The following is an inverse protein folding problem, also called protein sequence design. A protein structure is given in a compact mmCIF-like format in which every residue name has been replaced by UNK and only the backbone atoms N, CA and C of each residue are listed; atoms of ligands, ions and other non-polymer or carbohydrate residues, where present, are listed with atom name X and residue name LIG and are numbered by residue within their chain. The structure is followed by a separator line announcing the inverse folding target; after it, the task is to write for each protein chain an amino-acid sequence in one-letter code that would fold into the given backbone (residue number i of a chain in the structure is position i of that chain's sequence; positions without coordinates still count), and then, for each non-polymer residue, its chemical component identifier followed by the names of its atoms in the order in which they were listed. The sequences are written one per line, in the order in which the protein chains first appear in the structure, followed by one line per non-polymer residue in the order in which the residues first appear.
data_IF_855199718710
#
_entry.id   IF_855199718710
#
_cell.length_a   1.000
_cell.length_b   1.000
_cell.length_c   1.000
_cell.angle_alpha   90.00
_cell.angle_beta   90.00
_cell.angle_gamma   90.00
#
_symmetry.space_group_name_H-M   'P 1'
#
loop_
_entity.id
_entity.type
_entity.pdbx_description
1 polymer ?
#
# COMPACT_ATOMS: atom_id res chain seq x y z
N UNK A 1 -7.20 -8.80 24.61
CA UNK A 1 -5.82 -8.71 25.05
C UNK A 1 -5.67 -7.21 26.01
N UNK A 2 -4.56 -6.56 26.09
CA UNK A 2 -3.90 -5.27 26.63
C UNK A 2 -4.79 -4.13 25.85
N UNK A 3 -3.93 -4.49 24.39
CA UNK A 3 -4.42 -3.38 23.15
C UNK A 3 -6.24 -3.42 23.06
N UNK A 4 -6.95 -4.47 23.26
CA UNK A 4 -8.63 -3.89 23.02
C UNK A 4 -8.82 -3.43 24.38
N UNK A 5 -8.18 -3.97 25.61
CA UNK A 5 -8.76 -2.88 26.62
C UNK A 5 -7.85 -1.44 26.52
N UNK A 6 -7.08 -0.96 26.18
CA UNK A 6 -6.76 0.02 25.76
C UNK A 6 -7.19 0.83 24.42
N UNK A 7 -8.15 0.13 23.68
CA UNK A 7 -9.20 0.58 23.01
C UNK A 7 -10.63 0.84 23.29
N UNK A 8 -10.98 -0.02 24.50
CA UNK A 8 -12.22 0.49 24.82
C UNK A 8 -13.43 -0.38 24.78
N UNK A 9 -12.92 -2.02 24.63
CA UNK A 9 -13.49 -2.78 23.91
C UNK A 9 -12.95 -2.85 22.30
N UNK A 10 -12.59 -2.08 21.76
CA UNK A 10 -12.88 -2.16 20.56
C UNK A 10 -11.96 -3.07 19.67
N UNK A 11 -11.97 -4.37 19.12
CA UNK A 11 -11.17 -4.43 18.18
C UNK A 11 -10.49 -3.61 16.68
N UNK A 12 -9.47 -2.79 17.12
CA UNK A 12 -8.76 -1.75 15.94
C UNK A 12 -7.84 -2.93 15.28
N UNK A 13 -7.81 -2.56 14.20
CA UNK A 13 -6.84 -3.09 13.13
C UNK A 13 -5.86 -2.23 13.11
N UNK A 14 -4.20 -2.52 12.52
CA UNK A 14 -3.11 -1.54 12.32
C UNK A 14 -2.85 -1.00 10.65
N UNK A 15 -2.78 0.26 10.90
CA UNK A 15 -2.93 0.77 9.72
C UNK A 15 -1.19 0.69 9.20
N UNK A 16 -1.05 0.01 8.12
CA UNK A 16 0.60 0.05 7.61
C UNK A 16 0.80 0.52 6.93
N UNK A 17 2.15 1.81 7.01
CA UNK A 17 2.94 2.64 6.12
C UNK A 17 4.08 2.77 6.11
N UNK A 18 4.97 2.69 5.21
CA UNK A 18 6.41 2.53 5.14
C UNK A 18 6.82 3.74 3.40
N UNK A 19 7.93 4.03 3.57
CA UNK A 19 8.39 4.76 2.07
C UNK A 19 9.52 3.48 1.60
N UNK A 20 9.80 3.45 0.62
CA UNK A 20 10.89 2.82 -0.55
C UNK A 20 10.65 1.26 -0.02
N UNK A 21 11.19 0.55 0.61
CA UNK A 21 11.20 -0.76 0.95
C UNK A 21 10.55 -1.13 2.23
N UNK A 22 10.26 0.00 3.26
CA UNK A 22 9.16 -0.10 4.22
C UNK A 22 7.92 0.29 3.27
N UNK A 23 7.38 1.04 1.93
CA UNK A 23 6.01 0.79 1.11
C UNK A 23 6.18 -0.89 0.53
N UNK A 24 7.09 -1.04 0.63
CA UNK A 24 6.92 -2.45 -0.27
C UNK A 24 6.47 -3.48 0.79
N UNK A 25 7.36 -3.71 1.74
CA UNK A 25 6.77 -4.51 2.83
C UNK A 25 5.29 -4.18 3.94
N UNK A 26 4.98 -3.14 3.88
CA UNK A 26 3.75 -2.72 4.14
C UNK A 26 2.62 -3.41 3.32
N UNK A 27 2.58 -3.10 1.95
CA UNK A 27 1.86 -3.26 1.14
C UNK A 27 1.59 -4.66 0.93
N UNK A 28 3.00 -5.44 0.55
CA UNK A 28 2.93 -6.80 0.45
C UNK A 28 2.56 -7.32 1.52
N UNK A 29 2.08 -6.74 3.09
CA UNK A 29 1.86 -7.45 4.13
C UNK A 29 -0.06 -7.46 4.01
N UNK A 30 -0.10 -6.07 3.64
CA UNK A 30 -2.09 -5.59 4.08
C UNK A 30 -2.28 -6.56 2.29
N UNK A 31 -1.63 -6.84 1.21
CA UNK A 31 -2.33 -7.70 0.30
C UNK A 31 -1.99 -9.74 0.50
N UNK A 32 -1.39 -9.55 1.26
CA UNK A 32 -1.28 -11.50 1.99
C UNK A 32 -2.17 -11.74 2.67
N UNK A 33 -2.21 -10.38 3.73
CA UNK A 33 -2.90 -10.56 4.75
C UNK A 33 -3.59 -9.43 5.47
N UNK A 34 -4.91 -9.07 4.48
CA UNK A 34 -6.01 -8.22 4.74
C UNK A 34 -6.69 -8.28 5.48
N UNK A 35 -7.20 -9.32 6.29
CA UNK A 35 -7.95 -9.59 7.29
C UNK A 35 -6.93 -9.19 8.71
N UNK A 36 -5.94 -8.50 8.78
CA UNK A 36 -4.86 -8.13 10.04
C UNK A 36 -4.83 -6.63 9.49
N UNK A 37 -5.31 -5.94 8.82
CA UNK A 37 -5.19 -4.60 8.62
C UNK A 37 -5.90 -3.90 8.55
N UNK A 38 -5.86 -2.79 9.05
CA UNK A 38 -7.21 -1.23 8.51
C UNK A 38 -7.15 -0.89 7.15
N UNK A 39 -5.68 -1.12 6.48
CA UNK A 39 -4.98 -0.50 5.00
C UNK A 39 -3.69 -0.14 5.19
N UNK A 40 -3.09 0.55 4.41
CA UNK A 40 -2.26 1.10 3.64
C UNK A 40 -1.42 2.21 3.32
N UNK A 41 -0.89 3.16 3.72
CA UNK A 41 -0.08 4.30 3.24
C UNK A 41 1.34 3.86 1.87
N UNK A 42 1.41 3.62 0.96
CA UNK A 42 2.89 3.13 0.74
C UNK A 42 3.64 4.52 -0.18
N UNK A 43 4.54 5.24 0.06
CA UNK A 43 5.54 6.43 -0.29
C UNK A 43 6.58 5.43 -1.07
N UNK A 44 7.13 6.10 -2.30
CA UNK A 44 7.38 5.74 -3.21
C UNK A 44 8.24 4.19 -2.87
N UNK A 45 7.23 2.89 -3.46
CA UNK A 45 7.09 1.80 -2.99
C UNK A 45 7.78 1.37 -4.03
N UNK A 46 8.67 0.21 -3.76
CA UNK A 46 8.52 -0.60 -4.94
C UNK A 46 7.52 -2.27 -4.60
N UNK A 47 7.15 -2.94 -5.80
CA UNK A 47 6.08 -3.67 -5.65
C UNK A 47 6.29 -5.37 -6.60
N UNK A 48 7.81 -5.32 -7.25
CA UNK A 48 8.37 -6.74 -7.61
C UNK A 48 9.63 -7.01 -7.08
N UNK A 49 9.73 -8.12 -6.60
CA UNK A 49 11.07 -8.83 -5.90
C UNK A 49 11.68 -9.04 -7.01
N UNK A 50 11.58 -8.98 -8.17
CA UNK A 50 12.17 -9.24 -9.35
C UNK A 50 13.55 -8.90 -10.05
N UNK A 51 13.67 -7.66 -9.05
CA UNK A 51 15.36 -6.63 -9.67
C UNK A 51 16.20 -7.43 -8.03
N UNK A 52 15.27 -7.80 -6.99
CA UNK A 52 16.61 -8.59 -5.82
C UNK A 52 16.63 -9.93 -6.19
N UNK A 53 15.63 -10.80 -6.72
CA UNK A 53 15.85 -11.90 -6.75
C UNK A 53 16.21 -12.97 -8.54
N UNK A 54 16.44 -12.02 -9.57
CA UNK A 54 15.61 -12.21 -10.73
C UNK A 54 14.55 -12.49 -11.50
N UNK A 55 14.59 -12.98 -12.94
CA UNK A 55 13.26 -13.25 -13.80
C UNK A 55 12.50 -14.36 -13.57
N UNK A 56 13.09 -15.10 -12.63
CA UNK A 56 12.06 -16.28 -12.59
C UNK A 56 11.73 -16.33 -10.95
N UNK A 57 10.81 -16.03 -10.44
CA UNK A 57 9.95 -16.38 -9.13
C UNK A 57 9.65 -17.34 -8.87
N UNK A 58 9.81 -18.17 -8.29
CA UNK A 58 9.00 -19.05 -7.36
C UNK A 58 9.10 -19.08 -5.80
N UNK A 59 8.15 -20.28 -5.74
CA UNK A 59 7.77 -20.57 -4.33
C UNK A 59 7.71 -19.16 -3.55
N UNK A 60 7.70 -19.38 -2.49
CA UNK A 60 7.79 -18.10 -1.43
C UNK A 60 8.39 -16.40 -1.76
N UNK A 61 9.27 -16.56 -2.82
CA UNK A 61 9.75 -15.34 -3.38
C UNK A 61 8.34 -14.61 -4.31
N UNK A 62 8.18 -15.69 -5.34
CA UNK A 62 6.31 -15.13 -5.89
C UNK A 62 5.25 -14.46 -5.23
N UNK A 63 5.21 -15.23 -3.83
CA UNK A 63 3.69 -14.57 -3.26
C UNK A 63 4.68 -13.41 -2.50
N UNK A 64 5.90 -13.31 -2.44
CA UNK A 64 6.35 -12.05 -1.87
C UNK A 64 6.57 -10.96 -2.72
N UNK A 65 6.06 -10.94 -4.24
CA UNK A 65 6.35 -9.72 -5.28
C UNK A 65 4.84 -9.31 -5.94
N UNK A 66 4.59 -8.28 -5.21
CA UNK A 66 2.85 -8.25 -5.64
C UNK A 66 2.61 -7.77 -6.94
N UNK A 67 3.38 -6.96 -8.04
CA UNK A 67 2.94 -7.22 -9.55
C UNK A 67 2.87 -8.69 -10.10
N UNK A 68 3.74 -9.81 -9.47
CA UNK A 68 3.57 -10.89 -10.28
C UNK A 68 2.37 -11.53 -9.46
N UNK A 69 2.47 -11.62 -8.14
CA UNK A 69 1.42 -12.71 -7.72
C UNK A 69 -0.30 -12.13 -7.67
N UNK A 70 -0.55 -10.63 -7.50
CA UNK A 70 -1.66 -9.88 -7.13
C UNK A 70 -2.73 -10.30 -8.86
N UNK A 71 -2.29 -10.36 -9.66
CA UNK A 71 -3.05 -10.22 -11.15
C UNK A 71 -3.70 -12.09 -11.05
N UNK A 72 -3.16 -13.09 -10.62
CA UNK A 72 -3.35 -14.24 -10.55
C UNK A 72 -4.50 -14.48 -9.03
N UNK A 73 -5.11 -13.31 -8.23
CA UNK A 73 -5.48 -13.52 -7.22
C UNK A 73 -6.99 -13.59 -7.83
N UNK A 74 -8.07 -14.69 -7.81
CA UNK A 74 -9.10 -15.06 -8.27
C UNK A 74 -10.33 -15.33 -6.96
N UNK A 75 -9.77 -15.29 -6.15
CA UNK A 75 -10.72 -15.87 -4.65
C UNK A 75 -11.97 -14.54 -4.84
N UNK A 76 -12.91 -14.76 -4.36
CA UNK A 76 -14.25 -13.85 -4.67
C UNK A 76 -13.68 -13.45 -3.14
N UNK A 77 -13.60 -14.12 -1.58
CA UNK A 77 -13.51 -13.74 -0.44
C UNK A 77 -12.28 -12.81 -0.54
N UNK A 78 -10.85 -13.25 -0.51
CA UNK A 78 -9.77 -12.60 -0.54
C UNK A 78 -9.97 -11.26 -1.53
N UNK A 79 -10.63 -11.24 -2.41
CA UNK A 79 -11.03 -10.01 -2.99
C UNK A 79 -12.02 -9.31 -2.36
N UNK A 80 -12.92 -9.84 -2.35
CA UNK A 80 -14.06 -8.53 -1.38
C UNK A 80 -13.56 -7.99 -0.06
N UNK A 81 -12.61 -8.69 0.92
CA UNK A 81 -11.90 -8.15 1.49
C UNK A 81 -10.52 -7.27 1.53
N UNK A 82 -9.72 -7.44 0.06
CA UNK A 82 -9.07 -6.31 0.06
C UNK A 82 -9.80 -5.05 -0.77
N UNK A 83 -10.89 -5.09 -1.55
CA UNK A 83 -11.87 -3.93 -1.85
C UNK A 83 -12.23 -3.49 -0.44
N UNK A 84 -12.59 -3.97 0.81
CA UNK A 84 -13.03 -3.46 1.69
C UNK A 84 -12.41 -2.46 2.46
N UNK A 85 -10.48 -2.89 1.97
CA UNK A 85 -9.43 -2.00 2.32
C UNK A 85 -9.05 -0.91 1.91
N UNK A 86 -8.98 0.60 2.28
CA UNK A 86 -8.26 1.89 1.87
C UNK A 86 -6.69 1.64 1.97
N UNK A 87 -6.44 1.60 0.79
CA UNK A 87 -5.20 1.54 -0.02
C UNK A 87 -4.85 3.01 -0.90
N UNK A 88 -3.64 3.73 0.14
CA UNK A 88 -3.06 4.73 -0.49
C UNK A 88 -1.90 4.51 -1.03
N UNK A 89 -1.24 4.69 -2.27
CA UNK A 89 -0.68 4.63 -2.92
C UNK A 89 0.05 6.04 -3.59
N UNK A 90 1.51 6.54 -2.87
CA UNK A 90 2.34 7.60 -3.41
C UNK A 90 3.58 7.81 -4.04
N UNK A 91 4.31 8.37 -4.91
CA UNK A 91 5.46 8.41 -5.56
C UNK A 91 5.36 9.77 -6.16
N UNK A 92 7.16 10.29 -6.10
CA UNK A 92 7.24 10.88 -6.65
C UNK A 92 7.67 10.93 -8.31
N UNK A 93 8.01 12.16 -8.81
CA UNK A 93 8.22 12.01 -10.47
C UNK A 93 9.76 12.69 -10.53
N UNK A 94 10.55 12.85 -9.68
CA UNK A 94 11.82 13.76 -9.76
C UNK A 94 13.30 12.49 -8.98
N UNK A 95 13.56 12.90 -8.72
CA UNK A 95 15.46 12.79 -9.15
C UNK A 95 15.19 10.90 -8.30
N UNK A 96 15.74 9.78 -8.84
CA UNK A 96 15.26 8.20 -8.23
C UNK A 96 14.15 8.15 -7.91
N UNK A 97 13.37 8.46 -8.68
CA UNK A 97 11.54 8.01 -8.76
C UNK A 97 11.38 6.73 -9.91
N UNK A 98 12.21 7.11 -10.72
CA UNK A 98 11.90 6.31 -12.15
C UNK A 98 11.86 5.15 -12.08
N UNK A 99 11.68 4.35 -11.25
CA UNK A 99 11.70 3.03 -11.03
C UNK A 99 10.13 2.96 -10.33
N UNK A 100 10.07 3.56 -9.03
CA UNK A 100 8.81 3.47 -8.38
C UNK A 100 7.57 4.20 -9.07
N UNK A 101 7.79 5.14 -9.81
CA UNK A 101 6.89 5.62 -10.88
C UNK A 101 6.37 4.31 -11.70
N UNK A 102 7.41 3.40 -12.06
CA UNK A 102 6.94 2.39 -13.36
C UNK A 102 6.29 1.48 -12.64
N UNK A 103 6.66 1.13 -11.04
CA UNK A 103 5.98 0.24 -10.72
C UNK A 103 4.77 0.55 -9.77
N UNK A 104 4.65 1.77 -9.09
CA UNK A 104 3.38 2.34 -8.79
C UNK A 104 2.31 2.37 -10.05
N UNK A 105 2.74 3.07 -11.02
CA UNK A 105 1.41 2.41 -12.65
C UNK A 105 1.26 1.09 -12.61
N UNK A 106 1.80 0.02 -12.66
CA UNK A 106 1.79 -1.13 -12.80
C UNK A 106 0.80 -1.84 -11.37
N UNK A 107 1.23 -1.42 -10.59
CA UNK A 107 0.55 -1.48 -9.47
C UNK A 107 -0.97 -0.86 -9.77
N UNK A 108 -1.37 0.10 -9.79
CA UNK A 108 -2.56 0.82 -10.09
C UNK A 108 -3.16 0.00 -10.96
N UNK A 109 -2.55 -0.36 -12.58
CA UNK A 109 -3.11 -1.18 -13.67
C UNK A 109 -3.80 -2.33 -12.81
N UNK A 110 -2.99 -2.78 -11.77
CA UNK A 110 -3.44 -4.34 -11.69
C UNK A 110 -4.34 -3.93 -10.57
N UNK A 111 -4.28 -3.29 -9.79
CA UNK A 111 -5.82 -2.69 -8.51
C UNK A 111 -6.59 -2.42 -9.34
N UNK A 112 -6.67 -1.85 -10.44
CA UNK A 112 -7.78 -1.32 -11.67
C UNK A 112 -8.82 -2.56 -12.21
N UNK A 113 -8.34 -3.46 -12.69
CA UNK A 113 -7.96 -4.60 -13.74
C UNK A 113 -9.17 -5.18 -12.55
N UNK A 114 -8.76 -5.63 -11.55
CA UNK A 114 -9.55 -6.53 -10.26
C UNK A 114 -10.86 -5.45 -9.59
N UNK A 115 -10.82 -4.25 -9.66
CA UNK A 115 -11.63 -3.12 -9.04
C UNK A 115 -11.66 -2.88 -7.75
N UNK A 116 -9.91 -3.09 -7.40
CA UNK A 116 -9.77 -3.07 -6.06
C UNK A 116 -9.85 -1.32 -5.86
N UNK A 117 -10.41 -0.63 -4.55
CA UNK A 117 -10.52 1.17 -4.90
C UNK A 117 -8.97 0.94 -3.74
N UNK A 118 -8.36 2.17 -5.00
CA UNK A 118 -7.03 2.75 -4.11
C UNK A 118 -6.88 4.20 -4.52
N UNK A 119 -6.57 5.05 -3.71
CA UNK A 119 -5.91 6.32 -4.10
C UNK A 119 -4.30 5.85 -4.39
N UNK A 120 -4.00 6.42 -5.67
CA UNK A 120 -2.65 6.63 -6.69
C UNK A 120 -2.60 7.65 -6.65
N UNK A 121 -1.16 8.20 -6.13
CA UNK A 121 -1.03 9.89 -6.47
C UNK A 121 0.21 10.24 -7.03
N UNK A 122 1.01 10.99 -7.85
CA UNK A 122 1.75 11.22 -8.34
C UNK A 122 2.04 12.67 -8.44
N UNK A 123 3.30 12.54 -7.10
CA UNK A 123 3.29 14.16 -6.85
C UNK A 123 4.86 14.69 -8.24
N UNK A 124 4.54 15.61 -7.74
CA UNK A 124 5.41 16.94 -8.81
C UNK A 124 6.87 16.13 -9.20
N UNK A 125 6.85 16.84 -10.83
CA UNK A 125 8.88 16.46 -10.71
C UNK A 125 9.93 17.03 -9.99
N UNK A 126 9.33 17.64 -8.91
CA UNK A 126 10.54 17.86 -8.10
C UNK A 126 10.45 17.06 -6.86
N UNK A 127 9.75 15.98 -6.80
CA UNK A 127 9.60 15.50 -5.90
C UNK A 127 10.65 14.25 -5.91
N UNK A 128 11.67 14.45 -4.76
CA UNK A 128 12.58 13.08 -4.98
C UNK A 128 12.63 12.05 -4.23
N UNK A 129 12.97 10.79 -4.49
CA UNK A 129 12.84 9.45 -3.61
C UNK A 129 13.44 9.70 -2.23
N UNK A 130 13.44 10.93 -1.56
CA UNK A 130 13.99 11.41 -0.10
C UNK A 130 13.36 11.95 0.99
N UNK A 131 13.64 11.64 1.98
CA UNK A 131 13.01 11.85 3.50
C UNK A 131 12.37 13.33 3.31
N UNK A 132 12.72 14.35 3.11
CA UNK A 132 11.77 15.49 3.46
C UNK A 132 10.58 15.74 2.48
N UNK A 133 10.24 14.45 1.34
CA UNK A 133 8.84 14.12 0.61
C UNK A 133 8.58 13.74 1.25
N UNK A 134 8.86 12.28 1.35
CA UNK A 134 8.16 11.22 2.61
C UNK A 134 7.68 12.04 3.69
N UNK A 135 8.05 12.78 4.56
CA UNK A 135 7.72 13.56 5.26
C UNK A 135 5.94 14.40 4.91
N UNK A 136 6.91 14.97 4.03
CA UNK A 136 5.52 15.95 3.13
C UNK A 136 4.32 14.76 2.91
N UNK A 137 4.86 13.68 2.22
CA UNK A 137 3.21 12.84 1.98
C UNK A 137 2.89 12.05 2.78
N UNK A 138 3.12 11.58 3.55
CA UNK A 138 3.17 11.14 5.48
C UNK A 138 2.05 11.94 5.76
N UNK A 139 2.98 13.22 6.58
CA UNK A 139 1.78 14.06 6.99
C UNK A 139 -0.01 14.36 6.15
N UNK A 140 0.36 14.61 4.79
CA UNK A 140 -0.15 14.77 4.22
C UNK A 140 -1.66 13.61 4.30
N UNK A 141 -1.11 12.20 3.89
CA UNK A 141 -2.23 11.36 3.23
C UNK A 141 -2.45 10.95 4.92
N UNK A 142 -1.52 10.59 5.89
CA UNK A 142 -2.47 10.78 7.16
C UNK A 142 -3.40 11.42 7.50
N UNK A 143 -3.54 12.69 7.28
CA UNK A 143 -4.38 13.47 7.57
C UNK A 143 -5.89 13.86 6.78
N UNK A 144 -5.52 12.95 5.50
CA UNK A 144 -6.96 12.36 4.69
C UNK A 144 -6.89 11.56 5.65
N UNK A 145 -6.58 10.55 6.03
CA UNK A 145 -6.47 9.30 6.47
C UNK A 145 -7.74 9.26 7.75
N UNK A 146 -7.41 10.46 9.02
CA UNK A 146 -8.31 10.79 9.54
C UNK A 146 -8.85 11.75 9.54
N UNK A 147 -9.22 12.68 8.09
CA UNK A 147 -10.79 13.08 7.97
C UNK A 147 -11.73 12.32 7.61
N UNK A 148 -11.51 11.47 6.74
CA UNK A 148 -12.15 10.60 6.68
C UNK A 148 -12.94 9.00 7.64
N UNK A 149 -12.24 9.47 8.96
CA UNK A 149 -12.25 8.47 10.08
C UNK A 149 -13.27 9.22 10.75
N UNK A 150 -12.72 10.80 10.66
CA UNK A 150 -13.99 11.31 11.30
C UNK A 150 -15.39 11.50 11.49
N UNK A 151 -15.95 11.77 9.19
CA UNK A 151 -16.69 11.91 8.68
C UNK A 151 -17.53 10.48 8.98
N UNK A 152 -16.86 9.20 9.53
CA UNK A 152 -17.41 7.92 9.53
C UNK A 152 -17.97 8.04 10.85
N UNK A 153 -17.50 9.01 11.96
CA UNK A 153 -17.69 8.64 13.44
C UNK A 153 -18.85 9.63 13.56
N UNK A 154 -19.68 10.96 12.57
CA UNK A 154 -20.41 11.63 12.97
C UNK A 154 -21.37 11.32 12.62
N UNK A 155 -21.62 10.00 11.53
CA UNK A 155 -22.81 9.71 11.03
C UNK A 155 -23.57 8.24 12.27
#
# INVERSE_FOLDING_TARGET
STAEQANGGRKLKPLFSGCSMGGYHSSNFVFRFPELASGVIALSGVYSARDFFGKALEGDIFYNSPLDYLPGIVDPKLLARLKALRLIFCCGQGAWEERMLVETRKLEQILRDKSIPAWVDYWGGDVSHDWPWWHKQLVYFFGRWLDEDLMHRLD
#
